data_IF_780102110084
#
_entry.id   IF_780102110084
#
_cell.length_a   1.000
_cell.length_b   1.000
_cell.length_c   1.000
_cell.angle_alpha   90.00
_cell.angle_beta   90.00
_cell.angle_gamma   90.00
#
_symmetry.space_group_name_H-M   'P 1'
#
loop_
_entity.id
_entity.type
_entity.pdbx_description
1 polymer ?
2 polymer ?
3 non-polymer ?
4 water ?
#
# COMPACT_ATOMS: atom_id res chain seq x y z
N UNK A 1 -10.57 14.53 -29.00
CA UNK A 1 -10.93 15.57 -27.96
C UNK A 1 -10.15 16.86 -28.26
N UNK A 2 -10.69 18.03 -27.95
CA UNK A 2 -9.86 19.20 -28.24
C UNK A 2 -8.69 19.46 -27.24
N UNK A 3 -8.68 18.79 -26.08
CA UNK A 3 -7.64 19.04 -25.05
C UNK A 3 -6.86 17.76 -24.66
N UNK A 4 -7.57 16.69 -24.38
CA UNK A 4 -6.93 15.46 -23.91
C UNK A 4 -6.53 14.59 -25.11
N UNK A 5 -5.42 13.85 -24.98
CA UNK A 5 -5.08 12.83 -25.96
C UNK A 5 -5.94 11.56 -25.80
N UNK A 6 -6.39 10.98 -26.91
CA UNK A 6 -7.22 9.78 -26.88
C UNK A 6 -6.55 8.65 -27.67
N UNK A 7 -6.24 7.53 -26.99
CA UNK A 7 -5.38 6.54 -27.59
C UNK A 7 -6.13 5.19 -27.61
N UNK A 8 -6.40 4.68 -28.84
CA UNK A 8 -7.26 3.51 -29.03
C UNK A 8 -6.36 2.35 -29.30
N UNK A 9 -6.55 1.33 -28.49
CA UNK A 9 -5.68 0.18 -28.58
C UNK A 9 -6.58 -1.06 -28.64
N UNK A 10 -7.01 -1.36 -29.87
CA UNK A 10 -8.02 -2.37 -30.23
C UNK A 10 -9.38 -1.93 -29.65
N UNK A 11 -9.82 -2.61 -28.58
CA UNK A 11 -11.08 -2.28 -27.88
C UNK A 11 -10.87 -1.24 -26.73
N UNK A 12 -9.69 -1.28 -26.14
CA UNK A 12 -9.17 -0.38 -25.09
C UNK A 12 -9.15 1.16 -25.46
N UNK A 13 -9.64 2.04 -24.59
CA UNK A 13 -9.58 3.49 -24.84
C UNK A 13 -8.92 4.28 -23.70
N UNK A 14 -7.71 4.78 -23.94
CA UNK A 14 -6.92 5.39 -22.83
C UNK A 14 -6.84 6.88 -23.08
N UNK A 15 -7.33 7.65 -22.12
CA UNK A 15 -7.45 9.09 -22.30
C UNK A 15 -6.43 9.78 -21.47
N UNK A 16 -5.63 10.61 -22.08
CA UNK A 16 -4.60 11.32 -21.33
C UNK A 16 -4.91 12.80 -21.19
N UNK A 17 -5.33 13.15 -19.99
CA UNK A 17 -5.62 14.52 -19.62
C UNK A 17 -4.57 15.08 -18.65
N UNK A 18 -3.36 14.56 -18.69
CA UNK A 18 -2.29 14.85 -17.71
C UNK A 18 -1.77 16.25 -17.95
N UNK A 19 -1.54 16.98 -16.85
CA UNK A 19 -0.80 18.25 -16.91
C UNK A 19 -1.42 19.28 -17.90
N UNK A 20 -2.69 19.60 -17.74
CA UNK A 20 -3.37 20.40 -18.73
C UNK A 20 -4.03 21.57 -18.02
N UNK A 21 -3.54 21.84 -16.78
CA UNK A 21 -4.03 22.98 -16.00
C UNK A 21 -5.49 22.89 -15.78
N UNK A 22 -5.97 21.67 -15.62
CA UNK A 22 -7.41 21.46 -15.37
C UNK A 22 -7.76 21.72 -13.91
N UNK A 23 -8.93 22.33 -13.70
CA UNK A 23 -9.41 22.57 -12.35
C UNK A 23 -10.72 21.87 -12.22
N UNK A 24 -11.09 21.13 -13.29
CA UNK A 24 -12.29 20.36 -13.31
C UNK A 24 -12.17 19.28 -14.42
N UNK A 25 -12.97 18.24 -14.28
CA UNK A 25 -13.03 17.19 -15.28
C UNK A 25 -13.51 17.83 -16.62
N UNK A 26 -12.80 17.61 -17.76
CA UNK A 26 -13.30 18.19 -19.06
C UNK A 26 -14.63 17.52 -19.43
N UNK A 27 -15.59 18.26 -20.01
CA UNK A 27 -16.92 17.61 -20.12
C UNK A 27 -17.17 16.78 -21.38
N UNK A 28 -16.23 16.68 -22.31
CA UNK A 28 -16.58 16.08 -23.60
C UNK A 28 -15.76 14.82 -23.94
N UNK A 29 -15.44 14.03 -22.92
CA UNK A 29 -14.54 12.92 -23.08
C UNK A 29 -15.34 11.76 -23.68
N UNK A 30 -14.69 10.85 -24.42
CA UNK A 30 -15.40 9.70 -24.99
C UNK A 30 -16.21 8.91 -23.94
N UNK A 31 -17.42 8.50 -24.29
CA UNK A 31 -18.29 7.83 -23.31
C UNK A 31 -17.73 6.45 -23.04
N UNK A 32 -16.85 6.01 -23.92
CA UNK A 32 -16.23 4.68 -23.87
C UNK A 32 -14.82 4.58 -23.27
N UNK A 33 -14.31 5.68 -22.76
CA UNK A 33 -13.04 5.68 -22.00
C UNK A 33 -12.86 4.45 -21.07
N UNK A 34 -11.76 3.73 -21.22
CA UNK A 34 -11.38 2.54 -20.38
C UNK A 34 -10.51 3.06 -19.21
N UNK A 35 -9.57 3.95 -19.55
CA UNK A 35 -8.57 4.41 -18.59
C UNK A 35 -8.54 5.92 -18.71
N UNK A 36 -8.59 6.64 -17.60
CA UNK A 36 -8.45 8.11 -17.59
C UNK A 36 -7.25 8.55 -16.74
N UNK A 37 -6.33 9.28 -17.36
CA UNK A 37 -5.19 9.89 -16.67
C UNK A 37 -5.52 11.39 -16.39
N UNK A 38 -5.57 11.77 -15.11
CA UNK A 38 -5.76 13.19 -14.70
C UNK A 38 -4.59 13.74 -13.84
N UNK A 39 -3.44 13.15 -14.04
CA UNK A 39 -2.26 13.45 -13.24
C UNK A 39 -1.79 14.86 -13.49
N UNK A 40 -1.27 15.49 -12.41
CA UNK A 40 -0.69 16.84 -12.42
C UNK A 40 -1.59 17.91 -12.96
N UNK A 41 -2.83 17.86 -12.52
CA UNK A 41 -3.69 19.02 -12.64
C UNK A 41 -3.87 19.68 -11.26
N UNK A 42 -4.91 20.48 -11.11
CA UNK A 42 -5.27 21.10 -9.81
C UNK A 42 -6.69 20.75 -9.47
N UNK A 43 -6.83 19.55 -8.91
CA UNK A 43 -8.16 19.05 -8.60
C UNK A 43 -8.40 18.98 -7.06
N UNK A 44 -8.58 20.14 -6.41
CA UNK A 44 -8.50 20.23 -4.94
C UNK A 44 -9.54 19.37 -4.29
N UNK A 45 -10.75 19.49 -4.80
CA UNK A 45 -11.82 18.63 -4.46
C UNK A 45 -12.12 17.92 -5.77
N UNK A 46 -12.43 16.63 -5.69
CA UNK A 46 -12.87 15.93 -6.87
C UNK A 46 -14.07 15.05 -6.53
N UNK A 47 -15.09 15.06 -7.39
CA UNK A 47 -16.31 14.28 -7.14
C UNK A 47 -16.35 13.01 -7.97
N UNK A 48 -16.41 11.86 -7.32
CA UNK A 48 -16.36 10.58 -8.04
C UNK A 48 -17.63 10.40 -8.93
N UNK A 49 -18.73 11.01 -8.47
CA UNK A 49 -20.02 11.04 -9.14
C UNK A 49 -19.94 11.63 -10.55
N UNK A 50 -19.08 12.63 -10.75
CA UNK A 50 -18.91 13.23 -12.05
C UNK A 50 -18.45 12.22 -13.11
N UNK A 51 -17.87 11.09 -12.69
CA UNK A 51 -17.42 10.08 -13.65
C UNK A 51 -18.47 9.03 -13.98
N UNK A 52 -19.67 9.16 -13.41
CA UNK A 52 -20.70 8.15 -13.68
C UNK A 52 -21.02 7.96 -15.20
N UNK A 53 -21.06 9.06 -15.98
CA UNK A 53 -21.32 8.84 -17.41
C UNK A 53 -20.38 7.84 -18.10
N UNK A 54 -19.25 7.52 -17.47
CA UNK A 54 -18.27 6.64 -18.11
C UNK A 54 -18.27 5.21 -17.70
N UNK A 55 -19.22 4.51 -18.29
CA UNK A 55 -19.56 3.12 -18.07
C UNK A 55 -18.51 2.04 -18.15
N UNK A 56 -17.48 2.29 -18.95
CA UNK A 56 -16.45 1.32 -19.18
C UNK A 56 -15.16 1.68 -18.41
N UNK A 57 -15.20 2.73 -17.58
CA UNK A 57 -13.99 3.20 -16.87
C UNK A 57 -13.53 2.25 -15.75
N UNK A 58 -12.32 1.71 -15.93
CA UNK A 58 -11.72 0.71 -15.08
C UNK A 58 -10.51 1.22 -14.29
N UNK A 59 -9.91 2.35 -14.72
CA UNK A 59 -8.71 2.87 -14.04
C UNK A 59 -8.70 4.36 -14.10
N UNK A 60 -8.40 4.99 -12.96
CA UNK A 60 -8.40 6.47 -12.82
C UNK A 60 -7.16 6.88 -12.09
N UNK A 61 -6.37 7.75 -12.70
CA UNK A 61 -5.26 8.35 -11.92
C UNK A 61 -5.46 9.82 -11.60
N UNK A 62 -5.48 10.15 -10.29
CA UNK A 62 -5.62 11.53 -9.83
C UNK A 62 -4.37 11.89 -9.06
N UNK A 63 -3.26 11.26 -9.42
CA UNK A 63 -2.04 11.50 -8.70
C UNK A 63 -1.53 12.94 -8.95
N UNK A 64 -0.83 13.49 -7.94
CA UNK A 64 -0.16 14.78 -8.11
C UNK A 64 -1.11 15.88 -8.56
N UNK A 65 -2.30 15.90 -7.94
CA UNK A 65 -3.34 16.85 -8.28
C UNK A 65 -3.65 17.90 -7.16
N UNK A 66 -2.76 18.05 -6.17
CA UNK A 66 -3.12 18.86 -4.99
C UNK A 66 -4.46 18.51 -4.40
N UNK A 67 -4.86 17.25 -4.49
CA UNK A 67 -6.14 16.86 -4.01
C UNK A 67 -6.21 16.80 -2.46
N UNK A 68 -7.32 17.28 -1.90
CA UNK A 68 -7.49 17.42 -0.47
C UNK A 68 -8.77 16.74 -0.11
N UNK A 69 -9.76 16.77 -1.00
CA UNK A 69 -11.00 16.08 -0.68
C UNK A 69 -11.46 15.29 -1.89
N UNK A 70 -11.77 14.02 -1.65
CA UNK A 70 -12.36 13.22 -2.70
C UNK A 70 -13.76 12.88 -2.25
N UNK A 71 -14.76 13.50 -2.89
CA UNK A 71 -16.16 13.26 -2.54
C UNK A 71 -16.59 11.89 -3.05
N UNK A 72 -17.20 11.11 -2.18
CA UNK A 72 -17.56 9.74 -2.54
C UNK A 72 -19.03 9.51 -2.92
N UNK A 73 -19.72 10.55 -3.37
CA UNK A 73 -21.10 10.39 -3.91
C UNK A 73 -21.18 9.31 -5.00
N UNK A 74 -22.36 8.73 -5.16
CA UNK A 74 -22.62 7.83 -6.30
C UNK A 74 -21.88 6.52 -6.26
N UNK A 75 -21.63 5.93 -7.42
CA UNK A 75 -21.13 4.56 -7.47
C UNK A 75 -20.52 4.25 -8.83
N UNK A 76 -19.31 3.69 -8.84
CA UNK A 76 -18.60 3.33 -10.08
C UNK A 76 -18.26 1.84 -10.12
N UNK A 77 -19.12 1.03 -10.77
CA UNK A 77 -19.23 -0.39 -10.48
C UNK A 77 -18.16 -1.17 -11.18
N UNK A 78 -17.43 -0.48 -12.05
CA UNK A 78 -16.45 -1.22 -12.80
C UNK A 78 -15.03 -0.68 -12.56
N UNK A 79 -14.88 0.37 -11.74
CA UNK A 79 -13.55 0.93 -11.50
C UNK A 79 -12.70 -0.08 -10.72
N UNK A 80 -11.60 -0.55 -11.31
CA UNK A 80 -10.71 -1.50 -10.69
C UNK A 80 -9.43 -0.94 -10.05
N UNK A 81 -8.91 0.19 -10.57
CA UNK A 81 -7.59 0.85 -10.17
C UNK A 81 -7.78 2.35 -9.86
N UNK A 82 -7.39 2.77 -8.64
CA UNK A 82 -7.49 4.16 -8.25
C UNK A 82 -6.16 4.62 -7.63
N UNK A 83 -5.52 5.59 -8.28
CA UNK A 83 -4.22 6.09 -7.89
C UNK A 83 -4.45 7.52 -7.38
N UNK A 84 -4.25 7.67 -6.06
CA UNK A 84 -4.37 8.97 -5.37
C UNK A 84 -2.99 9.39 -4.83
N UNK A 85 -1.96 8.76 -5.32
CA UNK A 85 -0.64 9.01 -4.76
C UNK A 85 -0.19 10.48 -4.93
N UNK A 86 0.80 10.91 -4.13
CA UNK A 86 1.38 12.27 -4.11
C UNK A 86 0.37 13.38 -4.11
N UNK A 87 -0.59 13.31 -3.20
CA UNK A 87 -1.51 14.39 -2.97
C UNK A 87 -1.43 14.91 -1.52
N UNK A 88 -2.46 15.59 -1.09
CA UNK A 88 -2.53 16.29 0.17
C UNK A 88 -3.61 15.73 1.08
N UNK A 89 -3.96 14.46 0.96
CA UNK A 89 -5.09 13.95 1.70
C UNK A 89 -4.63 13.77 3.18
N UNK A 90 -5.44 14.30 4.10
CA UNK A 90 -5.08 14.28 5.50
C UNK A 90 -5.84 13.17 6.17
N UNK A 91 -6.89 12.68 5.53
CA UNK A 91 -7.49 11.41 5.95
C UNK A 91 -7.95 10.61 4.77
N UNK A 92 -8.03 9.30 4.98
CA UNK A 92 -8.22 8.38 3.89
C UNK A 92 -9.64 8.49 3.34
N UNK A 93 -9.80 8.67 2.00
CA UNK A 93 -11.17 8.57 1.50
C UNK A 93 -11.81 7.21 1.88
N UNK A 94 -13.03 7.21 2.35
CA UNK A 94 -13.70 5.99 2.69
C UNK A 94 -14.53 5.57 1.47
N UNK A 95 -14.10 4.50 0.78
CA UNK A 95 -14.56 4.19 -0.59
C UNK A 95 -15.44 2.94 -0.76
N UNK A 96 -15.67 2.18 0.30
CA UNK A 96 -16.28 0.87 0.15
C UNK A 96 -17.74 0.86 -0.33
N UNK A 97 -18.43 1.97 -0.11
CA UNK A 97 -19.79 2.19 -0.59
C UNK A 97 -19.86 2.72 -2.03
N UNK A 98 -18.76 2.68 -2.77
CA UNK A 98 -18.60 3.53 -3.97
C UNK A 98 -17.89 2.81 -5.06
N UNK A 99 -16.81 2.13 -4.69
CA UNK A 99 -16.01 1.36 -5.60
C UNK A 99 -16.01 -0.12 -5.24
N UNK A 100 -17.13 -0.81 -5.49
CA UNK A 100 -17.15 -2.22 -5.04
C UNK A 100 -16.19 -3.19 -5.77
N UNK A 101 -15.78 -2.87 -7.00
CA UNK A 101 -14.88 -3.70 -7.79
C UNK A 101 -13.43 -3.31 -7.63
N UNK A 102 -13.13 -2.35 -6.75
CA UNK A 102 -11.72 -1.94 -6.63
C UNK A 102 -10.76 -3.07 -6.28
N UNK A 103 -9.67 -3.19 -7.05
CA UNK A 103 -8.66 -4.18 -6.74
C UNK A 103 -7.33 -3.54 -6.36
N UNK A 104 -7.12 -2.27 -6.78
CA UNK A 104 -5.85 -1.57 -6.53
C UNK A 104 -6.14 -0.18 -6.05
N UNK A 105 -5.62 0.16 -4.87
CA UNK A 105 -5.71 1.50 -4.30
C UNK A 105 -4.33 1.98 -3.91
N UNK A 106 -3.89 3.08 -4.52
CA UNK A 106 -2.60 3.67 -4.15
C UNK A 106 -2.83 5.03 -3.52
N UNK A 107 -2.45 5.16 -2.24
CA UNK A 107 -2.56 6.48 -1.55
C UNK A 107 -1.20 6.86 -0.94
N UNK A 108 -0.14 6.40 -1.57
CA UNK A 108 1.23 6.64 -1.17
C UNK A 108 1.49 8.14 -1.18
N UNK A 109 2.36 8.59 -0.28
CA UNK A 109 2.78 9.98 -0.31
C UNK A 109 1.70 11.01 -0.21
N UNK A 110 0.74 10.77 0.69
CA UNK A 110 -0.17 11.78 1.12
C UNK A 110 0.24 12.31 2.52
N UNK A 111 -0.71 12.78 3.31
CA UNK A 111 -0.41 13.27 4.65
C UNK A 111 -1.20 12.48 5.71
N UNK A 112 -1.24 11.16 5.55
CA UNK A 112 -2.14 10.37 6.40
C UNK A 112 -1.41 10.13 7.76
N UNK A 113 -2.11 10.35 8.88
CA UNK A 113 -1.43 10.23 10.21
C UNK A 113 -2.06 9.08 10.97
N UNK A 114 -3.22 8.61 10.47
CA UNK A 114 -3.89 7.38 10.99
C UNK A 114 -4.91 6.85 9.99
N UNK A 115 -5.36 5.59 10.11
CA UNK A 115 -6.54 5.07 9.35
C UNK A 115 -7.66 4.81 10.33
N UNK A 116 -8.88 5.17 9.97
CA UNK A 116 -10.01 4.99 10.91
C UNK A 116 -10.51 3.56 11.00
N UNK A 117 -11.11 3.19 12.12
CA UNK A 117 -11.78 1.90 12.19
C UNK A 117 -12.68 1.72 10.94
N UNK A 118 -12.76 0.51 10.44
CA UNK A 118 -13.51 0.31 9.20
C UNK A 118 -13.13 1.02 7.89
N UNK A 119 -11.93 1.61 7.79
CA UNK A 119 -11.50 2.35 6.60
C UNK A 119 -11.78 1.63 5.28
N UNK A 120 -11.62 0.31 5.23
CA UNK A 120 -11.65 -0.48 3.98
C UNK A 120 -12.92 -1.31 3.84
N UNK A 121 -13.95 -1.01 4.63
CA UNK A 121 -15.12 -1.82 4.62
C UNK A 121 -15.79 -1.66 3.25
N UNK A 122 -16.14 -2.82 2.69
CA UNK A 122 -16.83 -2.89 1.40
C UNK A 122 -15.90 -2.98 0.19
N UNK A 123 -14.58 -2.88 0.41
CA UNK A 123 -13.62 -3.10 -0.66
C UNK A 123 -13.25 -4.61 -0.75
N UNK A 124 -14.25 -5.48 -0.90
CA UNK A 124 -14.02 -6.94 -0.80
C UNK A 124 -13.16 -7.52 -1.95
N UNK A 125 -13.03 -6.78 -3.06
CA UNK A 125 -12.19 -7.27 -4.18
C UNK A 125 -10.73 -6.79 -4.09
N UNK A 126 -10.38 -6.04 -3.04
CA UNK A 126 -9.07 -5.37 -3.04
C UNK A 126 -7.95 -6.37 -3.09
N UNK A 127 -6.97 -6.14 -3.97
CA UNK A 127 -5.82 -6.97 -4.03
C UNK A 127 -4.52 -6.30 -3.65
N UNK A 128 -4.44 -4.99 -3.83
CA UNK A 128 -3.21 -4.25 -3.59
C UNK A 128 -3.54 -2.93 -2.87
N UNK A 129 -2.79 -2.64 -1.82
CA UNK A 129 -2.97 -1.40 -1.05
C UNK A 129 -1.63 -0.81 -0.85
N UNK A 130 -1.43 0.40 -1.40
CA UNK A 130 -0.17 1.09 -1.25
C UNK A 130 -0.30 2.33 -0.34
N UNK A 131 0.44 2.32 0.75
CA UNK A 131 0.38 3.46 1.68
C UNK A 131 1.76 4.03 2.02
N UNK A 132 2.74 3.75 1.17
CA UNK A 132 4.08 4.13 1.39
C UNK A 132 4.19 5.63 1.56
N UNK A 133 5.00 6.05 2.53
CA UNK A 133 5.36 7.47 2.61
C UNK A 133 4.35 8.35 3.28
N UNK A 134 3.42 7.80 4.05
CA UNK A 134 2.54 8.65 4.85
C UNK A 134 3.18 8.75 6.23
N UNK A 135 2.37 9.13 7.22
CA UNK A 135 2.85 9.42 8.57
C UNK A 135 2.31 8.49 9.62
N UNK A 136 1.92 7.27 9.22
CA UNK A 136 1.24 6.37 10.12
C UNK A 136 2.15 5.85 11.28
N UNK A 137 1.54 5.75 12.46
CA UNK A 137 2.21 5.25 13.72
C UNK A 137 1.72 3.87 14.09
N UNK A 138 0.46 3.60 13.79
CA UNK A 138 -0.08 2.23 13.91
C UNK A 138 -1.23 2.03 12.91
N UNK A 139 -1.97 0.92 13.04
CA UNK A 139 -3.12 0.60 12.20
C UNK A 139 -4.27 0.19 13.07
N UNK A 140 -5.52 0.46 12.61
CA UNK A 140 -6.63 0.04 13.47
C UNK A 140 -6.89 -1.45 13.48
N UNK A 141 -7.39 -1.97 14.61
CA UNK A 141 -7.68 -3.40 14.60
C UNK A 141 -8.72 -3.73 13.51
N UNK A 142 -8.53 -4.86 12.84
CA UNK A 142 -9.52 -5.36 11.87
C UNK A 142 -9.40 -4.66 10.50
N UNK A 143 -8.31 -3.91 10.30
CA UNK A 143 -8.12 -3.12 9.05
C UNK A 143 -8.33 -3.97 7.75
N UNK A 144 -7.81 -5.19 7.78
CA UNK A 144 -7.86 -6.03 6.60
C UNK A 144 -8.87 -7.14 6.63
N UNK A 145 -9.77 -7.15 7.61
CA UNK A 145 -10.89 -8.10 7.61
C UNK A 145 -11.72 -7.94 6.33
N UNK A 146 -12.06 -6.67 5.95
CA UNK A 146 -12.85 -6.47 4.69
C UNK A 146 -12.18 -6.95 3.39
N UNK A 147 -10.87 -7.17 3.40
CA UNK A 147 -10.05 -7.35 2.19
C UNK A 147 -9.30 -8.71 2.18
N UNK A 148 -10.03 -9.84 2.25
CA UNK A 148 -9.34 -11.11 2.42
C UNK A 148 -8.50 -11.53 1.22
N UNK A 149 -8.73 -10.91 0.05
CA UNK A 149 -8.02 -11.28 -1.17
C UNK A 149 -6.76 -10.52 -1.34
N UNK A 150 -6.36 -9.71 -0.34
CA UNK A 150 -5.17 -8.86 -0.53
C UNK A 150 -3.89 -9.65 -0.79
N UNK A 151 -3.15 -9.18 -1.82
CA UNK A 151 -1.93 -9.78 -2.34
C UNK A 151 -0.68 -9.00 -2.05
N UNK A 152 -0.76 -7.65 -2.13
CA UNK A 152 0.39 -6.81 -1.88
C UNK A 152 -0.01 -5.67 -0.92
N UNK A 153 0.84 -5.41 0.07
CA UNK A 153 0.53 -4.37 1.06
C UNK A 153 1.77 -3.58 1.34
N UNK A 154 1.81 -2.29 1.02
CA UNK A 154 2.90 -1.46 1.38
C UNK A 154 2.57 -0.45 2.52
N UNK A 155 3.30 -0.58 3.61
CA UNK A 155 3.36 0.43 4.67
C UNK A 155 4.78 0.97 4.78
N UNK A 156 5.56 0.86 3.70
CA UNK A 156 6.95 1.29 3.76
C UNK A 156 7.07 2.76 4.06
N UNK A 157 8.13 3.13 4.76
CA UNK A 157 8.47 4.53 4.98
C UNK A 157 7.33 5.32 5.66
N UNK A 158 6.68 4.72 6.64
CA UNK A 158 5.84 5.51 7.48
C UNK A 158 6.64 5.80 8.80
N UNK A 159 5.97 5.96 9.92
CA UNK A 159 6.70 5.97 11.19
C UNK A 159 6.08 5.01 12.23
N UNK A 160 5.66 3.83 11.76
CA UNK A 160 4.96 2.76 12.50
C UNK A 160 5.77 2.32 13.70
N UNK A 161 5.13 2.28 14.88
CA UNK A 161 5.79 1.76 16.08
C UNK A 161 5.06 0.59 16.63
N UNK A 162 3.84 0.31 16.18
CA UNK A 162 3.11 -0.91 16.60
C UNK A 162 2.24 -1.47 15.48
N UNK A 163 2.24 -2.80 15.35
CA UNK A 163 1.41 -3.50 14.39
C UNK A 163 0.39 -4.31 15.12
N UNK A 164 -0.91 -4.19 14.75
CA UNK A 164 -1.83 -5.12 15.51
C UNK A 164 -1.53 -6.60 15.29
N UNK A 165 -1.71 -7.41 16.36
CA UNK A 165 -1.31 -8.79 16.31
C UNK A 165 -2.02 -9.61 15.21
N UNK A 166 -3.31 -9.36 15.01
CA UNK A 166 -4.14 -10.03 13.98
C UNK A 166 -4.22 -9.34 12.61
N UNK A 167 -3.31 -8.42 12.35
CA UNK A 167 -3.30 -7.62 11.10
C UNK A 167 -3.45 -8.48 9.86
N UNK A 168 -2.66 -9.54 9.77
CA UNK A 168 -2.65 -10.38 8.60
C UNK A 168 -3.68 -11.51 8.60
N UNK A 169 -4.62 -11.52 9.56
CA UNK A 169 -5.60 -12.63 9.77
C UNK A 169 -6.52 -12.91 8.58
N UNK A 170 -6.48 -14.14 8.08
CA UNK A 170 -7.40 -14.51 6.99
C UNK A 170 -6.95 -14.07 5.60
N UNK A 171 -5.74 -13.52 5.54
CA UNK A 171 -5.08 -13.23 4.28
C UNK A 171 -4.51 -14.53 3.71
N UNK A 172 -5.32 -15.23 2.92
CA UNK A 172 -4.88 -16.53 2.44
C UNK A 172 -4.00 -16.38 1.22
N UNK A 173 -4.01 -15.19 0.61
CA UNK A 173 -3.30 -14.94 -0.65
C UNK A 173 -2.18 -13.91 -0.66
N UNK A 174 -1.70 -13.51 0.51
CA UNK A 174 -0.75 -12.39 0.57
C UNK A 174 0.58 -12.78 0.02
N UNK A 175 1.13 -11.97 -0.88
CA UNK A 175 2.40 -12.33 -1.46
C UNK A 175 3.51 -11.34 -1.24
N UNK A 176 3.18 -10.05 -1.09
CA UNK A 176 4.22 -9.09 -0.74
C UNK A 176 3.80 -8.17 0.46
N UNK A 177 4.74 -7.96 1.38
CA UNK A 177 4.54 -7.10 2.57
C UNK A 177 5.72 -6.17 2.75
N UNK A 178 5.48 -4.86 2.69
CA UNK A 178 6.60 -3.97 2.77
C UNK A 178 6.47 -3.13 4.05
N UNK A 179 7.44 -3.29 4.94
CA UNK A 179 7.39 -2.66 6.25
C UNK A 179 8.69 -1.96 6.49
N UNK A 180 9.51 -1.81 5.46
CA UNK A 180 10.78 -1.22 5.67
C UNK A 180 10.72 0.24 6.02
N UNK A 181 11.74 0.68 6.75
CA UNK A 181 11.96 2.10 7.09
C UNK A 181 10.86 2.70 7.93
N UNK A 182 10.40 1.96 8.94
CA UNK A 182 9.50 2.52 9.92
C UNK A 182 10.28 2.59 11.26
N UNK A 183 9.52 2.57 12.36
CA UNK A 183 10.14 2.66 13.71
C UNK A 183 9.76 1.47 14.55
N UNK A 184 9.59 0.31 13.90
CA UNK A 184 9.13 -0.87 14.54
C UNK A 184 10.20 -1.50 15.47
N UNK A 185 9.74 -2.00 16.61
CA UNK A 185 10.72 -2.58 17.57
C UNK A 185 10.39 -4.01 17.91
N UNK A 186 9.19 -4.47 17.60
CA UNK A 186 8.82 -5.89 17.86
C UNK A 186 7.74 -6.42 16.93
N UNK A 187 7.58 -7.75 16.87
CA UNK A 187 6.47 -8.44 16.19
C UNK A 187 5.63 -9.28 17.15
N UNK A 188 4.31 -9.12 17.18
CA UNK A 188 3.50 -9.92 18.06
C UNK A 188 3.57 -11.43 17.71
N UNK A 189 3.48 -12.28 18.75
CA UNK A 189 3.74 -13.70 18.43
C UNK A 189 2.64 -14.17 17.50
N UNK A 190 3.01 -14.97 16.50
CA UNK A 190 2.07 -15.55 15.55
C UNK A 190 1.61 -14.57 14.45
N UNK A 191 2.27 -13.41 14.38
CA UNK A 191 1.75 -12.30 13.51
C UNK A 191 1.58 -12.73 12.04
N UNK A 192 2.61 -13.41 11.57
CA UNK A 192 2.63 -13.96 10.22
C UNK A 192 1.66 -15.12 9.90
N UNK A 193 1.02 -15.71 10.91
CA UNK A 193 0.19 -16.91 10.76
C UNK A 193 0.90 -18.06 10.06
N UNK A 194 0.14 -18.87 9.29
CA UNK A 194 0.67 -20.11 8.75
C UNK A 194 0.74 -20.12 7.22
N UNK A 195 0.53 -18.98 6.59
CA UNK A 195 0.57 -18.97 5.12
C UNK A 195 1.93 -18.53 4.62
N UNK A 196 2.39 -19.16 3.55
CA UNK A 196 3.69 -18.79 2.98
C UNK A 196 3.61 -17.30 2.51
N UNK A 197 4.66 -16.51 2.80
CA UNK A 197 4.82 -15.11 2.36
C UNK A 197 6.10 -14.98 1.55
N UNK A 198 6.00 -14.93 0.19
CA UNK A 198 7.24 -14.92 -0.63
C UNK A 198 8.11 -13.70 -0.51
N UNK A 199 7.55 -12.51 -0.24
CA UNK A 199 8.39 -11.32 -0.22
C UNK A 199 8.02 -10.45 0.95
N UNK A 200 9.00 -10.28 1.86
CA UNK A 200 8.88 -9.40 3.05
C UNK A 200 10.00 -8.44 3.11
N UNK A 201 9.72 -7.16 3.34
CA UNK A 201 10.78 -6.18 3.46
C UNK A 201 10.67 -5.60 4.89
N UNK A 202 11.75 -5.71 5.66
CA UNK A 202 11.61 -5.59 7.13
C UNK A 202 12.76 -4.80 7.67
N UNK A 203 13.68 -4.46 6.78
CA UNK A 203 14.86 -3.69 7.15
C UNK A 203 14.59 -2.23 7.47
N UNK A 204 15.59 -1.56 8.04
CA UNK A 204 15.50 -0.13 8.45
C UNK A 204 14.46 0.11 9.59
N UNK A 205 14.27 -0.88 10.49
CA UNK A 205 13.49 -0.74 11.76
C UNK A 205 14.41 -1.04 12.96
N UNK A 206 14.17 -0.32 14.09
CA UNK A 206 15.07 -0.51 15.28
C UNK A 206 14.52 -1.64 16.18
N UNK A 207 14.68 -2.87 15.70
CA UNK A 207 14.10 -4.03 16.28
C UNK A 207 14.64 -4.19 17.73
N UNK A 208 13.78 -4.48 18.69
CA UNK A 208 14.26 -4.59 20.13
C UNK A 208 14.56 -6.06 20.45
N UNK A 209 15.85 -6.38 20.58
CA UNK A 209 16.13 -7.80 20.74
C UNK A 209 16.12 -8.26 22.19
N UNK A 210 14.94 -8.54 22.72
CA UNK A 210 14.75 -9.05 24.03
C UNK A 210 14.05 -10.41 23.85
N UNK A 211 13.65 -11.06 24.94
CA UNK A 211 12.94 -12.38 24.80
C UNK A 211 11.67 -12.30 23.89
N UNK A 212 11.06 -11.13 23.76
CA UNK A 212 9.83 -11.01 22.97
C UNK A 212 10.11 -10.97 21.44
N UNK A 213 11.38 -10.93 21.08
CA UNK A 213 11.78 -11.01 19.66
C UNK A 213 11.95 -12.47 19.20
N UNK A 214 11.71 -13.45 20.10
CA UNK A 214 12.04 -14.86 19.72
C UNK A 214 11.17 -15.32 18.57
N UNK A 215 9.90 -14.92 18.62
CA UNK A 215 8.96 -15.34 17.60
C UNK A 215 9.46 -14.98 16.22
N UNK A 216 9.90 -13.72 16.10
CA UNK A 216 10.39 -13.08 14.91
C UNK A 216 11.69 -13.72 14.50
N UNK A 217 12.61 -13.94 15.46
CA UNK A 217 13.86 -14.67 15.21
C UNK A 217 13.59 -16.03 14.54
N UNK A 218 12.65 -16.82 15.06
CA UNK A 218 12.31 -18.14 14.54
C UNK A 218 11.60 -18.05 13.18
N UNK A 219 10.74 -17.06 13.03
CA UNK A 219 10.17 -16.82 11.70
C UNK A 219 11.26 -16.44 10.66
N UNK A 220 12.22 -15.64 11.07
CA UNK A 220 13.23 -15.26 10.13
C UNK A 220 14.09 -16.46 9.77
N UNK A 221 14.31 -17.35 10.73
CA UNK A 221 15.01 -18.59 10.39
C UNK A 221 14.25 -19.35 9.29
N UNK A 222 12.96 -19.59 9.46
CA UNK A 222 12.23 -20.42 8.53
C UNK A 222 12.04 -19.75 7.16
N UNK A 223 12.44 -18.47 7.04
CA UNK A 223 12.03 -17.61 5.91
C UNK A 223 13.13 -16.76 5.38
N UNK A 224 14.37 -17.18 5.57
CA UNK A 224 15.51 -16.34 5.18
C UNK A 224 15.53 -15.94 3.68
N UNK A 225 15.08 -16.84 2.80
CA UNK A 225 15.11 -16.54 1.34
C UNK A 225 13.92 -15.65 0.90
N UNK A 226 13.00 -15.36 1.84
CA UNK A 226 11.84 -14.55 1.58
C UNK A 226 11.97 -13.11 2.05
N UNK A 227 13.12 -12.75 2.61
CA UNK A 227 13.34 -11.45 3.21
C UNK A 227 14.25 -10.62 2.34
N UNK A 228 13.76 -9.50 1.78
CA UNK A 228 14.55 -8.65 0.84
C UNK A 228 14.85 -7.23 1.30
N UNK A 229 15.79 -6.61 0.60
CA UNK A 229 16.16 -5.20 0.77
C UNK A 229 15.63 -4.41 -0.43
N UNK A 230 14.94 -3.30 -0.15
CA UNK A 230 14.39 -2.46 -1.19
C UNK A 230 15.51 -1.74 -1.93
N UNK A 231 15.49 -1.82 -3.26
CA UNK A 231 16.33 -0.94 -4.07
C UNK A 231 15.43 -0.14 -4.98
N UNK A 232 15.64 1.17 -5.01
CA UNK A 232 14.87 2.07 -5.86
C UNK A 232 15.27 1.95 -7.33
N UNK A 233 14.33 2.25 -8.23
CA UNK A 233 14.64 2.37 -9.64
C UNK A 233 14.74 1.06 -10.39
N UNK A 234 14.46 -0.08 -9.74
CA UNK A 234 14.56 -1.40 -10.41
C UNK A 234 13.34 -2.26 -10.22
N UNK A 235 13.28 -3.36 -10.97
CA UNK A 235 12.30 -4.39 -10.77
C UNK A 235 12.62 -5.11 -9.48
N UNK A 236 11.58 -5.66 -8.86
CA UNK A 236 11.74 -6.50 -7.69
C UNK A 236 12.49 -7.82 -8.02
N UNK A 237 12.41 -8.30 -9.26
CA UNK A 237 13.17 -9.54 -9.62
C UNK A 237 14.67 -9.28 -9.63
N UNK A 238 15.02 -8.00 -9.68
CA UNK A 238 16.40 -7.51 -9.56
C UNK A 238 16.95 -7.35 -8.11
N UNK A 239 16.08 -7.50 -7.11
CA UNK A 239 16.45 -7.13 -5.72
C UNK A 239 17.03 -8.32 -4.92
N UNK A 240 17.89 -7.96 -3.97
CA UNK A 240 18.65 -8.93 -3.19
C UNK A 240 17.87 -9.43 -1.95
N UNK A 241 17.75 -10.76 -1.86
CA UNK A 241 17.35 -11.47 -0.63
C UNK A 241 18.47 -11.32 0.39
N UNK A 242 18.14 -10.91 1.63
CA UNK A 242 19.17 -10.71 2.66
C UNK A 242 18.59 -10.73 4.10
N UNK A 243 18.38 -11.94 4.67
CA UNK A 243 17.77 -12.08 6.02
C UNK A 243 18.52 -11.32 7.10
N UNK A 244 19.81 -11.02 6.86
CA UNK A 244 20.60 -10.24 7.82
C UNK A 244 20.40 -8.71 7.71
N UNK A 245 19.61 -8.21 6.75
CA UNK A 245 19.27 -6.76 6.72
C UNK A 245 18.47 -6.34 7.98
N UNK A 246 17.72 -7.30 8.55
CA UNK A 246 16.84 -7.13 9.73
C UNK A 246 17.72 -7.15 11.02
N UNK A 247 17.97 -5.99 11.59
CA UNK A 247 18.94 -5.87 12.64
C UNK A 247 18.43 -5.35 14.02
N UNK A 248 18.88 -5.98 15.10
CA UNK A 248 18.73 -5.43 16.45
C UNK A 248 19.21 -4.02 16.54
N UNK A 249 18.35 -3.12 17.01
CA UNK A 249 18.78 -1.75 17.36
C UNK A 249 19.84 -1.77 18.51
N UNK A 250 20.61 -0.69 18.67
CA UNK A 250 21.64 -0.63 19.75
C UNK A 250 22.58 -1.87 19.80
N UNK A 251 23.22 -2.21 18.69
CA UNK A 251 23.78 -3.55 18.53
C UNK A 251 25.09 -3.59 17.71
N UNK A 252 25.28 -2.56 16.88
CA UNK A 252 26.18 -2.59 15.71
C UNK A 252 25.81 -3.65 14.62
N UNK A 253 24.50 -3.73 14.28
CA UNK A 253 24.05 -4.57 13.17
C UNK A 253 23.90 -6.08 13.47
N UNK A 254 23.75 -6.47 14.74
CA UNK A 254 23.47 -7.89 15.04
C UNK A 254 22.11 -8.28 14.43
N UNK A 255 22.09 -9.34 13.60
CA UNK A 255 20.90 -9.80 12.89
C UNK A 255 19.90 -10.46 13.79
N UNK A 256 18.69 -9.92 13.81
CA UNK A 256 17.66 -10.57 14.56
C UNK A 256 17.58 -12.11 14.42
N UNK A 257 17.76 -12.68 13.20
CA UNK A 257 17.59 -14.15 13.07
C UNK A 257 18.66 -14.92 13.87
N UNK A 258 19.76 -14.23 14.19
CA UNK A 258 20.82 -14.79 15.05
C UNK A 258 20.57 -14.73 16.56
N UNK A 259 19.65 -13.86 17.00
CA UNK A 259 19.34 -13.65 18.42
C UNK A 259 19.34 -14.90 19.34
N UNK A 260 20.38 -15.06 20.22
CA UNK A 260 20.42 -16.30 21.07
C UNK A 260 19.20 -16.46 21.94
N UNK A 261 18.82 -15.44 22.72
CA UNK A 261 17.66 -15.61 23.62
C UNK A 261 18.07 -16.44 24.84
N UNK A 262 19.32 -16.26 25.23
CA UNK A 262 19.93 -17.10 26.26
C UNK A 262 19.37 -16.61 27.62
N UNK A 263 18.81 -17.55 28.37
CA UNK A 263 18.22 -17.16 29.63
C UNK A 263 16.79 -16.65 29.53
N UNK A 264 16.19 -16.72 28.33
CA UNK A 264 14.76 -16.45 28.21
C UNK A 264 14.04 -17.69 28.66
N UNK A 265 12.94 -17.52 29.40
CA UNK A 265 12.40 -16.25 29.82
C UNK A 265 13.19 -15.69 31.04
N UNK A 266 13.39 -14.38 31.12
CA UNK A 266 14.18 -13.84 32.24
C UNK A 266 13.45 -14.05 33.55
N UNK A 267 14.15 -14.76 34.45
CA UNK A 267 13.64 -15.17 35.77
C UNK A 267 14.76 -14.99 36.87
N UNK A 268 14.35 -14.81 38.16
CA UNK A 268 15.37 -14.61 39.22
C UNK A 268 16.25 -15.86 39.36
N UNK A 269 17.58 -15.73 39.43
CA UNK A 269 18.43 -16.88 39.90
C UNK A 269 19.42 -16.43 40.96
N UNK B 1 10.40 5.40 -11.27
CA UNK B 1 9.38 4.33 -11.43
C UNK B 1 8.84 3.96 -10.05
N UNK B 2 7.55 3.66 -10.02
CA UNK B 2 6.84 3.55 -8.73
C UNK B 2 7.02 2.17 -8.10
N UNK B 3 6.76 2.13 -6.79
CA UNK B 3 6.76 0.90 -6.03
C UNK B 3 5.90 -0.13 -6.70
N UNK B 4 4.74 0.29 -7.09
CA UNK B 4 3.79 -0.56 -7.68
C UNK B 4 4.29 -1.17 -9.02
N UNK B 5 4.81 -0.31 -9.88
CA UNK B 5 5.45 -0.76 -11.14
C UNK B 5 6.58 -1.76 -10.84
N UNK B 6 7.53 -1.38 -9.95
CA UNK B 6 8.57 -2.29 -9.44
C UNK B 6 8.07 -3.65 -9.01
N UNK B 7 7.06 -3.70 -8.15
CA UNK B 7 6.54 -4.97 -7.71
C UNK B 7 5.91 -5.75 -8.85
N UNK B 8 5.57 -5.10 -9.95
CA UNK B 8 5.12 -5.90 -11.11
C UNK B 8 6.21 -6.12 -12.18
N UNK B 9 7.39 -5.58 -11.92
CA UNK B 9 8.51 -5.75 -12.83
C UNK B 9 8.18 -5.01 -14.11
N UNK B 10 7.77 -3.76 -13.95
CA UNK B 10 7.35 -2.98 -15.06
C UNK B 10 8.12 -1.69 -15.06
N UNK B 11 9.36 -1.71 -14.57
CA UNK B 11 10.10 -0.42 -14.46
C UNK B 11 10.93 -0.03 -15.71
X LIG C 1 12.67 -10.04 27.94
#
# INVERSE_FOLDING_TARGET
HPICEVSKVASHLEVNCDKRQLTALPPDLPKDTTILHLSENLLYTFSLATLMPYTRLTQLNLDRCELTKLQVDGTLPVLGTLDLSHNQLQSLPLLGQTLPALTVLDVSFNRLTSLPLGALRGLGELQELYLKGNELKTLPPGLLTPTPKLEKLSLANNQLTELPAGLLNGLENLDTLLLQENSLYTIPKGFFGSHLLPFAFLHGNPWLCNCEILYFRRWLQDNAENVYVWKQGVDVKAMTSNVASVQCDNSDKFPVYKYPGKGCPLVPR
CTERMALHNLC
CL CL
#
